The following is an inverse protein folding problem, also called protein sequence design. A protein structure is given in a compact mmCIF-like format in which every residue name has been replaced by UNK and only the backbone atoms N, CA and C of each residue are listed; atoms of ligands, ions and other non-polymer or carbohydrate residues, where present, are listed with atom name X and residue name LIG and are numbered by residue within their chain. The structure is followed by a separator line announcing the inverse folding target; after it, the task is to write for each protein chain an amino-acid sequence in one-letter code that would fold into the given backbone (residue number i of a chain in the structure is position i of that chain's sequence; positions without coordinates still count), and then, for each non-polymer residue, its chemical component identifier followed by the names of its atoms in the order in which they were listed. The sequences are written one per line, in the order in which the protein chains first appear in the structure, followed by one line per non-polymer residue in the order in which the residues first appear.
data_IF_851818340292
#
_entry.id   IF_851818340292
#
_cell.length_a   1.000
_cell.length_b   1.000
_cell.length_c   1.000
_cell.angle_alpha   90.00
_cell.angle_beta   90.00
_cell.angle_gamma   90.00
#
_symmetry.space_group_name_H-M   'P 1'
#
loop_
_entity.id
_entity.type
_entity.pdbx_description
1 polymer ?
#
# COMPACT_ATOMS: atom_id res chain seq x y z
N UNK A 1 -22.42 -43.22 -0.99
CA UNK A 1 -21.89 -41.75 -0.71
C UNK A 1 -21.53 -42.63 0.59
N UNK A 2 -20.74 -43.27 1.05
CA UNK A 2 -20.00 -43.36 2.55
C UNK A 2 -18.82 -44.55 2.10
N UNK A 3 -17.71 -43.84 1.85
CA UNK A 3 -16.44 -43.54 1.20
C UNK A 3 -15.39 -42.96 1.83
N UNK A 4 -15.47 -41.53 2.77
CA UNK A 4 -15.00 -41.27 3.77
C UNK A 4 -14.95 -41.52 4.95
N UNK A 5 -13.77 -42.32 5.51
CA UNK A 5 -13.75 -42.99 7.03
C UNK A 5 -13.93 -41.94 8.06
N UNK A 6 -13.70 -40.55 7.71
CA UNK A 6 -13.66 -39.36 8.64
C UNK A 6 -15.10 -38.96 8.70
N UNK A 7 -16.09 -38.90 7.73
CA UNK A 7 -17.59 -38.59 7.52
C UNK A 7 -18.26 -39.65 8.58
N UNK A 8 -17.85 -41.18 8.48
CA UNK A 8 -18.35 -42.06 9.30
C UNK A 8 -18.25 -42.18 10.47
N UNK A 9 -16.71 -41.82 11.21
CA UNK A 9 -16.42 -41.22 12.25
C UNK A 9 -17.09 -40.67 13.40
N UNK A 10 -17.23 -39.44 12.09
CA UNK A 10 -18.26 -38.07 12.60
C UNK A 10 -20.37 -38.66 13.43
N UNK A 11 -20.34 -39.60 12.05
CA UNK A 11 -21.51 -39.99 12.32
C UNK A 11 -21.78 -40.74 13.69
N UNK A 12 -20.76 -41.66 13.96
CA UNK A 12 -21.07 -42.92 14.83
C UNK A 12 -20.45 -41.83 16.18
N UNK A 13 -19.73 -40.95 15.94
CA UNK A 13 -19.80 -39.94 17.73
C UNK A 13 -20.70 -38.91 17.77
N UNK A 14 -22.12 -39.10 16.83
CA UNK A 14 -23.26 -38.28 17.10
C UNK A 14 -22.90 -36.27 16.90
N UNK A 15 -21.52 -36.29 16.50
CA UNK A 15 -21.14 -35.01 16.29
C UNK A 15 -21.44 -34.03 14.19
N UNK A 16 -22.72 -34.38 14.53
CA UNK A 16 -23.63 -34.54 13.13
C UNK A 16 -23.45 -32.44 12.79
N UNK A 17 -23.17 -31.96 14.02
CA UNK A 17 -22.71 -30.20 13.18
C UNK A 17 -21.08 -30.26 12.85
N UNK A 18 -20.51 -30.29 13.23
CA UNK A 18 -19.34 -30.90 12.71
C UNK A 18 -19.34 -31.39 11.40
N UNK A 19 -19.71 -32.72 11.14
CA UNK A 19 -19.67 -32.83 10.11
C UNK A 19 -20.56 -32.30 8.63
N UNK A 20 -21.49 -31.60 9.28
CA UNK A 20 -22.31 -30.53 8.40
C UNK A 20 -21.33 -29.24 7.90
N UNK A 21 -20.05 -28.78 9.02
CA UNK A 21 -19.11 -27.89 9.10
C UNK A 21 -18.24 -28.30 7.44
N UNK A 22 -17.62 -29.60 7.79
CA UNK A 22 -16.56 -30.31 7.06
C UNK A 22 -17.08 -30.59 5.68
N UNK A 23 -18.42 -30.78 5.45
CA UNK A 23 -19.32 -31.16 4.34
C UNK A 23 -19.48 -29.62 3.75
N UNK A 24 -19.60 -28.70 4.53
CA UNK A 24 -20.21 -27.36 3.60
C UNK A 24 -18.65 -26.80 3.15
N UNK A 25 -17.61 -27.29 3.38
CA UNK A 25 -16.07 -26.53 2.90
C UNK A 25 -15.26 -27.82 2.41
N UNK A 26 -15.14 -27.97 1.48
CA UNK A 26 -14.45 -28.88 0.24
C UNK A 26 -13.15 -29.25 0.77
N UNK A 27 -12.06 -28.47 1.83
CA UNK A 27 -11.11 -29.15 1.96
C UNK A 27 -10.98 -29.34 3.37
N UNK A 28 -12.35 -28.55 4.11
CA UNK A 28 -12.01 -28.69 5.56
C UNK A 28 -11.29 -29.76 6.39
N UNK A 29 -11.93 -30.99 5.71
CA UNK A 29 -11.65 -32.29 6.52
C UNK A 29 -10.34 -32.38 6.12
N UNK A 30 -9.41 -31.86 4.93
CA UNK A 30 -8.19 -32.20 4.81
C UNK A 30 -6.96 -31.33 5.86
N UNK A 31 -7.62 -30.11 5.81
CA UNK A 31 -6.89 -29.44 6.73
C UNK A 31 -6.83 -29.29 8.22
N UNK A 32 -7.68 -29.90 8.50
CA UNK A 32 -8.34 -29.79 10.18
C UNK A 32 -7.95 -30.93 10.73
N UNK A 33 -8.33 -32.23 10.23
CA UNK A 33 -8.75 -33.51 10.37
C UNK A 33 -7.36 -34.14 11.47
N UNK A 34 -6.32 -33.56 11.35
CA UNK A 34 -5.11 -34.01 12.72
C UNK A 34 -5.52 -33.03 13.61
N UNK A 35 -5.53 -31.51 13.17
CA UNK A 35 -5.43 -31.07 14.90
C UNK A 35 -6.68 -31.58 15.64
N UNK A 36 -8.03 -32.32 13.99
CA UNK A 36 -9.60 -32.47 15.15
C UNK A 36 -9.45 -34.02 16.16
N UNK A 37 -8.57 -34.47 15.66
CA UNK A 37 -8.21 -35.68 16.35
C UNK A 37 -7.84 -35.42 17.45
N UNK A 38 -5.93 -34.84 17.27
CA UNK A 38 -6.06 -34.44 18.58
C UNK A 38 -6.32 -33.96 19.99
N UNK A 39 -7.57 -32.70 19.44
CA UNK A 39 -8.53 -32.25 20.26
C UNK A 39 -9.06 -33.27 21.15
N UNK A 40 -10.07 -34.52 20.19
CA UNK A 40 -11.11 -35.27 20.69
C UNK A 40 -9.91 -36.32 21.20
N UNK A 41 -8.88 -36.85 20.71
CA UNK A 41 -8.15 -37.89 21.94
C UNK A 41 -7.69 -37.18 23.07
N UNK A 42 -7.88 -35.89 23.03
CA UNK A 42 -7.31 -35.29 24.82
C UNK A 42 -8.47 -34.71 25.26
N UNK A 43 -9.73 -35.43 25.05
CA UNK A 43 -11.10 -35.44 25.50
C UNK A 43 -11.60 -34.08 25.39
N UNK A 44 -10.84 -32.89 24.32
CA UNK A 44 -11.75 -31.54 23.91
C UNK A 44 -12.75 -31.53 23.45
N UNK A 45 -13.76 -30.65 24.09
CA UNK A 45 -15.25 -30.51 23.56
C UNK A 45 -15.42 -29.50 23.11
N UNK A 46 -14.98 -28.99 21.66
CA UNK A 46 -15.74 -28.18 20.48
C UNK A 46 -16.86 -28.16 20.25
N UNK A 47 -17.21 -27.02 21.46
CA UNK A 47 -18.46 -26.55 21.35
C UNK A 47 -19.18 -25.75 19.67
N UNK A 48 -18.44 -25.11 19.52
CA UNK A 48 -17.97 -24.28 18.23
C UNK A 48 -17.37 -24.97 17.14
N UNK A 49 -17.56 -25.49 16.08
CA UNK A 49 -16.43 -26.18 15.20
C UNK A 49 -15.97 -24.89 14.05
N UNK A 50 -16.65 -23.85 13.84
CA UNK A 50 -16.42 -22.94 13.16
C UNK A 50 -15.45 -22.36 13.73
N UNK A 51 -15.66 -21.37 14.88
CA UNK A 51 -15.14 -21.09 15.91
C UNK A 51 -13.48 -21.34 15.64
N UNK A 52 -13.82 -23.02 16.28
CA UNK A 52 -12.70 -23.51 16.38
C UNK A 52 -11.69 -23.70 15.23
N UNK A 53 -12.45 -23.87 14.33
CA UNK A 53 -11.31 -23.29 12.81
C UNK A 53 -10.78 -22.27 12.48
N UNK A 54 -11.63 -21.28 12.46
CA UNK A 54 -10.60 -20.21 12.28
C UNK A 54 -9.60 -20.03 13.40
N UNK A 55 -9.71 -20.04 14.74
CA UNK A 55 -8.71 -19.92 15.94
C UNK A 55 -7.69 -21.12 15.33
N UNK A 56 -7.94 -22.53 14.87
CA UNK A 56 -6.89 -22.98 14.05
C UNK A 56 -5.37 -22.74 13.32
N UNK A 57 -6.86 -21.81 12.56
CA UNK A 57 -6.10 -20.93 10.94
C UNK A 57 -5.27 -19.84 11.85
N UNK A 58 -5.58 -19.27 13.09
CA UNK A 58 -4.66 -17.32 13.58
C UNK A 58 -3.91 -18.83 14.24
N UNK A 59 -3.76 -19.55 14.58
CA UNK A 59 -2.60 -20.45 15.25
C UNK A 59 -1.78 -20.69 14.00
N UNK A 60 -1.96 -21.57 13.37
CA UNK A 60 -0.77 -21.32 11.86
C UNK A 60 -0.31 -20.65 11.50
N UNK A 61 -1.35 -19.41 11.17
CA UNK A 61 -0.58 -17.66 10.40
C UNK A 61 0.81 -17.30 12.10
N UNK A 62 0.26 -17.88 13.08
CA UNK A 62 1.19 -17.19 14.17
C UNK A 62 2.60 -18.16 14.40
N UNK A 63 2.41 -19.10 13.61
CA UNK A 63 3.41 -20.36 13.53
C UNK A 63 3.46 -20.91 14.93
N UNK A 64 2.23 -20.90 15.51
CA UNK A 64 1.90 -22.16 16.89
C UNK A 64 1.65 -23.39 15.80
N UNK A 65 1.98 -24.48 17.21
CA UNK A 65 2.14 -26.02 16.65
C UNK A 65 0.94 -26.23 16.79
N UNK A 66 -0.20 -26.36 15.31
CA UNK A 66 -1.80 -27.00 15.59
C UNK A 66 -1.69 -28.25 15.70
N UNK A 67 -0.62 -29.16 16.13
CA UNK A 67 -0.63 -30.26 16.20
C UNK A 67 -0.29 -30.66 18.22
N UNK A 68 -0.25 -29.76 18.36
CA UNK A 68 0.02 -29.45 20.40
C UNK A 68 -1.71 -29.51 20.66
N UNK A 69 -1.71 -30.61 22.11
CA UNK A 69 -2.97 -30.24 22.99
C UNK A 69 -2.85 -28.89 23.13
N UNK A 70 -1.87 -28.00 23.76
CA UNK A 70 -1.52 -27.27 24.38
C UNK A 70 -2.31 -25.94 23.64
N UNK A 71 -2.26 -25.66 22.24
CA UNK A 71 -2.73 -24.95 21.82
C UNK A 71 -3.94 -25.06 21.20
N UNK A 72 -4.62 -26.53 20.76
CA UNK A 72 -5.48 -26.50 20.17
C UNK A 72 -6.84 -26.97 21.17
N UNK A 73 -6.38 -27.18 22.52
CA UNK A 73 -7.91 -27.21 23.52
C UNK A 73 -7.63 -25.90 24.73
N UNK A 74 -8.10 -25.07 24.07
CA UNK A 74 -8.16 -23.81 25.08
C UNK A 74 -9.30 -24.00 26.35
N UNK A 75 -9.15 -23.87 27.68
CA UNK A 75 -10.15 -23.51 28.15
C UNK A 75 -11.06 -22.66 27.80
N UNK A 76 -10.41 -21.81 27.25
CA UNK A 76 -11.78 -20.54 26.76
C UNK A 76 -12.07 -20.39 25.74
N UNK A 77 -12.51 -20.92 24.50
CA UNK A 77 -11.95 -21.28 22.60
C UNK A 77 -12.19 -19.52 22.65
N UNK A 78 -13.75 -18.81 23.09
CA UNK A 78 -13.92 -17.27 22.14
C UNK A 78 -12.62 -16.58 23.14
N UNK A 79 -12.09 -16.44 24.34
CA UNK A 79 -11.12 -15.66 24.85
C UNK A 79 -9.99 -15.62 24.37
N UNK A 80 -9.27 -17.41 24.10
CA UNK A 80 -7.98 -17.29 23.14
C UNK A 80 -8.06 -17.11 21.59
N UNK A 81 -9.17 -17.10 21.13
CA UNK A 81 -9.43 -16.59 19.59
C UNK A 81 -9.40 -14.80 19.70
N UNK A 82 -10.21 -14.45 20.57
CA UNK A 82 -10.08 -12.66 20.80
C UNK A 82 -8.51 -12.15 20.79
N UNK A 83 -7.91 -12.92 21.84
CA UNK A 83 -6.40 -12.41 21.89
C UNK A 83 -5.86 -13.02 20.59
N UNK A 84 -5.51 -13.95 20.01
CA UNK A 84 -5.37 -13.85 18.51
C UNK A 84 -5.47 -12.89 17.92
N UNK A 85 -7.02 -12.83 17.53
CA UNK A 85 -6.77 -11.76 16.51
C UNK A 85 -6.61 -10.89 16.87
N UNK A 86 -6.36 -9.81 18.14
CA UNK A 86 -5.56 -9.15 18.60
C UNK A 86 -3.97 -9.35 18.11
N UNK A 87 -3.52 -10.34 18.09
CA UNK A 87 -2.19 -10.53 17.82
C UNK A 87 -1.76 -10.15 16.37
N UNK A 88 -2.74 -11.04 15.79
CA UNK A 88 -3.08 -11.03 14.48
C UNK A 88 -2.71 -9.80 13.46
N UNK A 89 -3.77 -8.64 14.30
CA UNK A 89 -4.17 -7.18 13.62
C UNK A 89 -3.00 -6.60 14.05
N UNK A 90 -2.38 -6.42 15.12
CA UNK A 90 -1.08 -5.87 15.67
C UNK A 90 -0.09 -5.95 14.74
N UNK A 91 0.30 -7.46 14.22
CA UNK A 91 1.32 -7.76 13.35
C UNK A 91 0.84 -7.11 12.11
N UNK A 92 0.02 -7.21 11.07
CA UNK A 92 -0.05 -6.53 10.59
C UNK A 92 -0.37 -5.03 10.18
N UNK A 93 -0.97 -4.57 11.11
CA UNK A 93 -0.49 -3.19 11.61
C UNK A 93 0.62 -2.87 11.30
N UNK A 94 2.31 -3.53 11.57
CA UNK A 94 2.95 -3.29 11.72
C UNK A 94 3.86 -3.70 10.39
N UNK A 95 3.13 -4.66 9.77
CA UNK A 95 3.82 -4.90 8.64
C UNK A 95 3.39 -4.17 8.01
N UNK A 96 2.33 -3.15 7.23
CA UNK A 96 1.94 -2.38 7.19
C UNK A 96 2.07 -0.66 6.94
N UNK A 97 2.86 -0.64 8.09
CA UNK A 97 3.99 1.00 8.21
C UNK A 97 5.03 0.72 7.74
N UNK A 98 5.50 -0.80 7.62
CA UNK A 98 6.86 -1.38 7.35
C UNK A 98 7.10 -1.10 5.27
N UNK A 99 5.58 -1.78 5.31
CA UNK A 99 5.64 -1.48 3.40
C UNK A 99 5.55 -0.38 3.27
N UNK A 100 4.50 0.74 3.79
CA UNK A 100 4.64 1.94 3.45
C UNK A 100 5.71 3.02 3.54
N UNK A 101 6.33 2.42 4.60
CA UNK A 101 7.79 3.04 4.55
C UNK A 101 8.98 2.83 3.84
N UNK A 102 8.83 1.88 3.61
CA UNK A 102 9.72 0.62 2.63
C UNK A 102 9.54 1.24 1.30
N UNK A 103 8.53 1.00 0.50
CA UNK A 103 7.61 2.08 -0.48
C UNK A 103 8.17 3.13 -0.91
N UNK A 104 8.11 4.49 0.32
CA UNK A 104 8.24 5.53 0.67
C UNK A 104 9.97 5.91 0.11
N UNK A 105 11.03 5.34 0.57
CA UNK A 105 12.27 5.01 0.37
C UNK A 105 12.52 4.59 -1.28
N UNK A 106 11.74 3.52 -1.60
CA UNK A 106 11.62 3.04 -2.74
C UNK A 106 11.50 3.94 -4.11
N UNK A 107 10.54 4.78 -3.73
CA UNK A 107 9.89 5.87 -4.66
C UNK A 107 10.97 7.29 -4.42
N UNK A 108 11.29 7.94 -3.45
CA UNK A 108 12.62 8.77 -3.39
C UNK A 108 13.91 8.29 -3.79
N UNK A 109 14.24 7.46 -3.76
CA UNK A 109 15.63 6.28 -4.57
C UNK A 109 15.47 6.69 -6.14
N UNK A 110 14.42 5.86 -6.41
CA UNK A 110 13.91 5.99 -7.37
C UNK A 110 13.57 7.26 -8.62
N UNK A 111 13.13 8.65 -7.65
CA UNK A 111 12.73 9.49 -8.03
C UNK A 111 14.32 10.71 -8.24
N UNK A 112 15.02 10.59 -7.11
CA UNK A 112 16.55 10.54 -7.51
C UNK A 112 17.19 9.80 -8.43
N UNK A 113 16.97 9.02 -8.88
CA UNK A 113 17.72 8.10 -9.94
C UNK A 113 17.19 8.80 -11.37
N UNK A 114 15.80 9.36 -11.27
CA UNK A 114 15.02 9.58 -12.74
C UNK A 114 15.60 11.10 -12.97
N UNK A 115 15.58 12.15 -12.04
CA UNK A 115 15.20 13.60 -11.58
C UNK A 115 16.43 14.16 -10.94
N UNK A 116 17.46 13.90 -10.30
CA UNK A 116 18.75 14.14 -9.71
C UNK A 116 19.35 15.31 -10.79
N UNK A 117 19.25 15.04 -11.55
CA UNK A 117 20.29 15.62 -12.61
C UNK A 117 19.75 16.93 -12.87
N UNK A 118 18.20 17.21 -12.80
CA UNK A 118 17.35 18.02 -13.29
C UNK A 118 17.22 19.12 -11.51
N UNK A 119 18.19 18.79 -10.27
CA UNK A 119 17.91 19.44 -9.24
C UNK A 119 18.72 20.55 -9.36
N UNK A 120 18.37 21.89 -8.73
CA UNK A 120 19.11 23.29 -8.53
C UNK A 120 18.46 24.12 -9.80
N UNK A 121 17.81 23.43 -10.52
CA UNK A 121 16.95 24.30 -11.73
C UNK A 121 16.20 25.13 -10.71
N UNK A 122 16.24 26.44 -10.87
CA UNK A 122 15.41 27.51 -10.55
C UNK A 122 15.68 28.67 -11.89
N UNK A 123 14.41 29.37 -11.93
CA UNK A 123 14.46 30.76 -12.62
C UNK A 123 13.49 31.87 -12.10
N UNK A 124 13.80 32.87 -12.81
CA UNK A 124 12.91 33.79 -12.04
C UNK A 124 12.46 35.04 -13.12
N UNK A 125 11.37 35.69 -13.65
CA UNK A 125 11.46 37.03 -14.36
C UNK A 125 11.31 38.36 -13.00
N UNK A 126 11.70 38.07 -12.15
CA UNK A 126 11.47 39.37 -10.45
C UNK A 126 10.55 38.91 -10.08
N UNK A 127 9.39 38.42 -10.59
CA UNK A 127 8.31 38.55 -9.83
C UNK A 127 7.93 37.12 -9.27
N UNK A 128 7.93 36.24 -10.47
CA UNK A 128 7.72 34.80 -10.34
C UNK A 128 8.57 34.23 -10.20
N UNK A 129 8.81 33.16 -9.17
CA UNK A 129 10.21 32.06 -9.33
C UNK A 129 9.68 30.85 -9.43
N UNK A 130 9.85 29.95 -10.40
CA UNK A 130 9.62 29.24 -11.03
C UNK A 130 10.99 27.85 -10.51
N UNK A 131 10.97 26.61 -9.75
CA UNK A 131 12.06 25.42 -9.61
C UNK A 131 11.34 24.19 -9.56
N UNK A 132 12.35 23.18 -9.83
CA UNK A 132 12.43 21.84 -9.99
C UNK A 132 11.54 21.53 -8.16
N UNK A 133 10.75 20.40 -8.13
CA UNK A 133 10.53 19.95 -6.90
C UNK A 133 11.55 19.00 -6.97
N UNK A 134 12.00 18.93 -5.64
CA UNK A 134 13.29 18.08 -5.26
C UNK A 134 13.33 16.76 -4.62
N UNK A 135 12.03 16.77 -4.08
CA UNK A 135 11.55 15.52 -3.40
C UNK A 135 10.10 15.22 -3.49
N UNK A 136 9.86 13.34 -3.31
CA UNK A 136 8.68 13.11 -3.05
C UNK A 136 7.57 14.33 -2.42
N UNK A 137 8.26 14.03 -1.16
CA UNK A 137 7.63 15.51 -0.33
C UNK A 137 7.50 16.58 -0.80
N UNK A 138 7.92 17.17 -1.43
CA UNK A 138 7.52 17.99 -2.03
C UNK A 138 6.55 17.85 -3.07
N UNK A 139 6.55 17.13 -3.72
CA UNK A 139 5.29 16.75 -4.52
C UNK A 139 3.48 16.84 -4.07
N UNK A 140 4.17 15.91 -2.54
CA UNK A 140 3.16 15.61 -1.46
C UNK A 140 2.48 17.04 -1.50
N UNK A 141 3.01 18.04 -0.91
CA UNK A 141 3.10 19.23 -0.40
C UNK A 141 2.66 20.53 -1.73
N UNK A 142 2.65 19.93 -2.53
CA UNK A 142 2.42 20.64 -3.94
C UNK A 142 1.05 20.12 -4.17
N UNK A 143 0.72 19.23 -4.29
CA UNK A 143 -0.25 18.18 -4.39
C UNK A 143 -1.66 18.33 -3.22
N UNK A 144 -0.84 18.69 -1.76
CA UNK A 144 -1.98 18.88 -0.93
C UNK A 144 -2.77 20.26 -0.68
N UNK A 145 -1.38 21.53 -1.41
CA UNK A 145 -1.54 23.15 -1.28
C UNK A 145 -2.72 23.34 -2.80
N UNK A 146 -2.73 22.79 -4.00
CA UNK A 146 -2.73 22.83 -4.84
C UNK A 146 -4.47 22.50 -5.05
N UNK A 147 -4.52 21.39 -4.48
CA UNK A 147 -5.80 20.61 -4.58
C UNK A 147 -5.93 20.39 -5.78
N UNK A 148 -5.11 19.64 -6.72
CA UNK A 148 -5.47 19.05 -7.71
C UNK A 148 -4.51 17.82 -8.16
N UNK A 149 -5.22 16.90 -8.67
CA UNK A 149 -4.65 15.33 -8.86
C UNK A 149 -3.02 15.18 -9.59
N UNK A 150 -1.62 15.79 -9.33
CA UNK A 150 -0.40 15.45 -9.42
C UNK A 150 0.30 14.49 -8.54
N UNK A 151 -0.30 14.30 -7.12
CA UNK A 151 -0.08 13.17 -6.47
C UNK A 151 -0.62 11.89 -6.77
N UNK A 152 -1.98 11.54 -7.27
CA UNK A 152 -2.68 10.60 -7.61
C UNK A 152 -2.23 9.96 -8.40
N UNK A 153 -1.49 10.11 -9.50
CA UNK A 153 -1.32 9.43 -10.62
C UNK A 153 0.60 9.07 -10.43
N UNK A 154 1.48 9.33 -9.72
CA UNK A 154 2.47 8.88 -9.30
C UNK A 154 3.51 9.84 -10.30
N UNK A 155 2.91 10.80 -10.87
CA UNK A 155 3.87 11.98 -11.17
C UNK A 155 5.58 11.61 -11.43
N UNK A 156 5.47 12.09 -10.05
CA UNK A 156 7.23 11.99 -9.35
C UNK A 156 7.71 10.52 -10.10
N UNK A 157 7.15 9.16 -10.27
CA UNK A 157 7.95 8.58 -11.21
C UNK A 157 7.81 8.34 -12.49
N UNK A 158 7.36 9.46 -13.03
CA UNK A 158 6.92 9.50 -14.72
C UNK A 158 8.23 9.85 -15.36
N UNK A 159 9.34 8.91 -16.11
CA UNK A 159 10.67 9.15 -16.64
C UNK A 159 10.53 10.32 -17.77
N UNK A 160 9.59 10.61 -18.52
CA UNK A 160 9.48 11.94 -19.50
C UNK A 160 8.65 12.82 -18.76
N UNK A 161 8.51 13.00 -17.43
CA UNK A 161 7.60 14.14 -16.80
C UNK A 161 8.85 15.20 -15.93
N UNK A 162 8.63 16.33 -15.81
CA UNK A 162 9.25 16.94 -15.06
C UNK A 162 8.49 17.64 -14.29
N UNK A 163 8.44 18.09 -12.96
CA UNK A 163 7.11 18.73 -12.49
C UNK A 163 7.95 19.61 -11.91
N UNK A 164 7.39 21.45 -11.69
CA UNK A 164 7.51 22.29 -11.31
C UNK A 164 6.99 23.40 -10.61
N UNK A 165 7.17 23.66 -9.55
CA UNK A 165 6.34 24.69 -8.48
C UNK A 165 6.77 26.00 -8.70
N UNK A 166 5.25 26.91 -9.60
CA UNK A 166 5.84 28.72 -9.73
C UNK A 166 5.10 29.24 -8.07
N UNK A 167 6.03 30.39 -7.55
CA UNK A 167 5.80 30.76 -6.46
C UNK A 167 6.12 32.40 -6.72
N UNK A 168 5.06 33.79 -6.31
CA UNK A 168 5.41 34.84 -5.95
C UNK A 168 5.65 34.93 -4.26
N UNK A 169 6.54 35.50 -3.84
CA UNK A 169 6.86 35.72 -2.19
C UNK A 169 6.96 34.45 -1.49
N UNK A 170 7.37 33.57 -2.16
CA UNK A 170 6.85 32.22 -1.42
C UNK A 170 6.21 31.66 -1.51
N UNK A 171 4.59 32.07 -1.89
CA UNK A 171 2.99 31.48 -1.96
C UNK A 171 3.23 30.50 -3.20
N UNK A 172 2.85 29.27 -3.28
CA UNK A 172 2.42 28.66 -4.78
C UNK A 172 0.94 28.78 -5.29
N UNK A 173 1.69 28.90 -6.64
CA UNK A 173 0.64 30.10 -7.24
C UNK A 173 0.00 28.72 -8.17
N UNK A 174 1.02 27.92 -9.60
CA UNK A 174 1.07 26.91 -10.30
C UNK A 174 1.78 25.71 -10.36
N UNK A 175 1.43 24.68 -10.50
CA UNK A 175 1.77 23.72 -10.64
C UNK A 175 2.32 23.28 -12.52
N UNK A 176 3.32 23.22 -12.72
CA UNK A 176 4.23 23.17 -14.17
C UNK A 176 4.29 21.34 -14.39
N UNK A 177 3.96 20.89 -15.20
CA UNK A 177 4.50 20.08 -16.05
C UNK A 177 4.95 20.12 -17.17
N UNK A 178 6.35 19.24 -17.72
CA UNK A 178 7.17 19.66 -18.61
C UNK A 178 7.67 18.27 -19.16
N UNK A 179 7.13 18.46 -20.51
CA UNK A 179 7.74 16.98 -21.34
C UNK A 179 9.13 16.87 -21.34
N UNK A 180 9.65 15.75 -20.67
CA UNK A 180 11.70 15.87 -20.87
C UNK A 180 11.51 15.30 -22.43
N UNK A 181 10.69 14.59 -23.52
CA UNK A 181 10.38 14.57 -24.80
C UNK A 181 11.34 15.90 -25.63
N UNK A 182 10.23 16.84 -25.26
CA UNK A 182 9.89 18.11 -25.91
C UNK A 182 10.65 19.14 -25.45
N UNK A 183 10.26 19.00 -24.31
CA UNK A 183 10.98 20.50 -23.29
C UNK A 183 9.85 21.17 -23.12
N UNK A 184 8.93 20.91 -23.38
CA UNK A 184 7.46 21.73 -23.65
C UNK A 184 6.60 21.48 -22.26
N UNK A 185 5.72 23.22 -22.14
CA UNK A 185 5.11 22.83 -21.03
C UNK A 185 3.90 21.57 -21.48
N UNK A 186 3.08 20.94 -21.01
CA UNK A 186 2.55 19.70 -21.02
C UNK A 186 1.11 20.48 -20.62
N UNK A 187 1.34 21.16 -19.25
CA UNK A 187 0.23 21.09 -18.38
C UNK A 187 0.66 22.67 -17.92
N UNK A 188 -0.03 23.23 -17.20
CA UNK A 188 0.30 24.14 -16.15
C UNK A 188 -0.82 24.76 -15.22
N UNK A 189 -1.25 24.46 -14.05
CA UNK A 189 -2.26 24.60 -13.49
C UNK A 189 -2.13 25.26 -12.25
N UNK A 190 -3.11 26.08 -11.39
CA UNK A 190 -3.66 26.56 -10.02
C UNK A 190 -4.03 25.70 -9.52
N UNK A 191 -4.59 26.23 -7.94
CA UNK A 191 -5.34 25.91 -7.28
C UNK A 191 -6.84 24.91 -7.66
N UNK A 192 -6.97 23.91 -7.55
CA UNK A 192 -8.45 23.64 -8.24
C UNK A 192 -8.66 23.64 -9.45
N UNK A 193 -7.29 22.84 -10.30
CA UNK A 193 -6.94 23.01 -11.64
C UNK A 193 -7.61 24.16 -12.87
N UNK A 194 -7.53 25.59 -11.92
CA UNK A 194 -7.72 26.59 -12.37
C UNK A 194 -6.31 27.48 -13.47
N UNK A 195 -6.49 28.19 -14.48
CA UNK A 195 -5.79 29.00 -14.35
C UNK A 195 -5.67 30.21 -13.96
N UNK A 196 -4.05 30.74 -13.18
CA UNK A 196 -4.11 31.97 -12.52
C UNK A 196 -3.71 32.89 -13.35
N UNK A 197 -4.20 34.45 -13.04
CA UNK A 197 -4.02 35.71 -13.85
C UNK A 197 -2.32 35.64 -14.53
N UNK A 198 -1.30 34.64 -13.75
CA UNK A 198 -0.12 34.53 -14.18
C UNK A 198 0.07 33.29 -15.03
N UNK A 199 -0.67 32.90 -15.78
CA UNK A 199 -0.60 31.41 -16.45
C UNK A 199 0.01 31.46 -17.22
N UNK A 200 -0.08 32.26 -18.72
CA UNK A 200 0.30 33.20 -19.68
C UNK A 200 2.14 33.17 -19.64
N UNK A 201 2.03 34.10 -18.36
CA UNK A 201 3.42 34.67 -17.87
C UNK A 201 4.27 33.00 -17.71
N UNK A 202 4.29 32.42 -16.75
CA UNK A 202 4.18 31.31 -16.24
C UNK A 202 5.23 30.39 -17.49
N UNK A 203 3.93 30.16 -18.73
CA UNK A 203 4.26 29.25 -19.73
C UNK A 203 4.99 30.00 -20.45
N UNK A 204 5.27 30.83 -20.63
CA UNK A 204 6.53 31.82 -21.70
C UNK A 204 7.76 31.85 -20.68
N UNK A 205 7.91 32.08 -19.14
CA UNK A 205 8.68 31.59 -18.64
C UNK A 205 9.26 30.47 -18.76
N UNK A 206 8.87 29.16 -18.58
CA UNK A 206 9.38 28.23 -18.74
C UNK A 206 10.12 27.93 -20.12
N UNK A 207 8.74 28.17 -21.31
CA UNK A 207 9.21 27.70 -22.49
C UNK A 207 10.83 28.48 -22.66
N UNK A 208 10.86 29.78 -22.51
CA UNK A 208 11.95 30.47 -22.43
C UNK A 208 13.32 29.86 -22.23
N UNK A 209 13.27 29.36 -20.91
CA UNK A 209 14.58 28.24 -20.08
C UNK A 209 14.01 27.61 -20.41
N UNK A 210 13.46 26.68 -21.74
CA UNK A 210 13.70 24.99 -21.76
C UNK A 210 15.44 24.29 -21.70
N UNK A 211 15.94 25.67 -22.48
CA UNK A 211 17.31 25.17 -22.47
C UNK A 211 18.03 24.39 -21.18
N UNK A 212 17.90 25.31 -20.38
CA UNK A 212 18.49 24.35 -18.86
C UNK A 212 17.88 23.18 -18.30
N UNK A 213 16.81 23.01 -18.57
CA UNK A 213 16.53 21.86 -18.92
C UNK A 213 17.29 20.71 -19.89
N UNK A 214 17.01 20.91 -21.45
CA UNK A 214 17.72 20.21 -22.23
C UNK A 214 19.15 20.27 -21.97
N UNK A 215 19.85 21.53 -21.31
CA UNK A 215 21.38 20.77 -21.16
C UNK A 215 21.61 20.19 -20.26
N UNK A 216 21.01 20.06 -19.10
CA UNK A 216 20.99 18.61 -18.01
C UNK A 216 20.94 17.67 -18.33
N UNK A 217 19.56 17.39 -19.55
CA UNK A 217 19.64 16.21 -20.06
C UNK A 217 20.71 15.60 -20.90
N UNK A 218 21.08 16.09 -21.35
CA UNK A 218 22.20 16.07 -22.46
C UNK A 218 23.80 16.17 -21.69
N UNK A 219 24.21 16.82 -20.46
CA UNK A 219 25.53 16.65 -19.51
C UNK A 219 25.45 15.19 -19.03
N UNK A 220 24.49 14.68 -19.14
CA UNK A 220 24.21 13.23 -18.24
C UNK A 220 23.87 12.03 -19.22
N UNK A 221 24.02 12.30 -20.60
CA UNK A 221 23.95 11.24 -21.45
C UNK A 221 25.27 10.82 -22.14
#
# INVERSE_FOLDING_TARGET
MLSDSRAETLIKSGRTDHLRYFLGKRRAFDEYWQSYKIAVRNGYDITDISLWCDYVDMLSSLGKDIHSPKFLCPTNLKAEHDRRQEELNRQREREEITKKQQKAMEDEKRFKELKSKFFGIHFTDGTIQVHVLESVREHLEEGATMHHCVFSNEYYLKEDSLILSATIEGKRIETIEVSLKSFEVVQSRGVCNKNTEYHEQIVNLVNANRRLISQRMKATA
#
